data_IF_182104196281
#
_entry.id   IF_182104196281
#
_cell.length_a   1.000
_cell.length_b   1.000
_cell.length_c   1.000
_cell.angle_alpha   90.00
_cell.angle_beta   90.00
_cell.angle_gamma   90.00
#
_symmetry.space_group_name_H-M   'P 1'
#
loop_
_entity.id
_entity.type
_entity.pdbx_description
1 polymer ?
#
# COMPACT_ATOMS: atom_id res chain seq x y z
N UNK A 1 43.99 27.04 -14.65
CA UNK A 1 43.08 25.85 -15.03
C UNK A 1 42.65 25.34 -16.53
N UNK A 2 43.01 24.41 -16.50
CA UNK A 2 42.89 23.36 -17.82
C UNK A 2 41.46 23.20 -17.97
N UNK A 3 41.25 23.29 -19.66
CA UNK A 3 40.02 22.45 -20.21
C UNK A 3 39.42 21.09 -19.17
N UNK A 4 40.52 20.74 -19.01
CA UNK A 4 40.50 18.90 -18.67
C UNK A 4 40.44 18.92 -17.25
N UNK A 5 40.74 19.84 -16.26
CA UNK A 5 40.22 19.82 -14.57
C UNK A 5 39.05 20.07 -14.42
N UNK A 6 38.12 21.32 -15.49
CA UNK A 6 36.94 21.28 -15.48
C UNK A 6 35.81 20.19 -15.89
N UNK A 7 36.37 19.06 -16.98
CA UNK A 7 35.58 18.03 -17.46
C UNK A 7 35.95 16.90 -15.83
N UNK A 8 36.87 16.87 -15.47
CA UNK A 8 36.94 15.62 -14.55
C UNK A 8 35.61 16.65 -13.55
N UNK A 9 35.87 17.41 -12.88
CA UNK A 9 35.44 18.01 -11.89
C UNK A 9 33.63 17.61 -12.42
N UNK A 10 33.31 17.88 -13.41
CA UNK A 10 31.52 17.46 -13.73
C UNK A 10 31.61 16.31 -13.84
N UNK A 11 32.66 15.10 -14.56
CA UNK A 11 32.38 14.17 -14.24
C UNK A 11 32.02 13.44 -12.83
N UNK A 12 32.85 13.78 -12.08
CA UNK A 12 32.96 13.60 -10.59
C UNK A 12 31.69 13.87 -9.90
N UNK A 13 31.35 15.29 -10.14
CA UNK A 13 29.61 15.38 -9.87
C UNK A 13 28.88 14.56 -10.01
N UNK A 14 28.81 14.37 -11.80
CA UNK A 14 27.66 13.73 -12.02
C UNK A 14 28.27 12.00 -11.87
N UNK A 15 29.26 11.38 -11.41
CA UNK A 15 29.13 10.40 -10.65
C UNK A 15 28.74 9.98 -9.10
N UNK A 16 29.23 11.44 -8.64
CA UNK A 16 28.75 11.63 -6.93
C UNK A 16 27.19 11.59 -6.67
N UNK A 17 26.49 12.13 -8.12
CA UNK A 17 25.20 12.49 -8.03
C UNK A 17 24.81 11.23 -8.26
N UNK A 18 24.83 10.41 -9.29
CA UNK A 18 24.06 8.50 -9.80
C UNK A 18 24.66 7.97 -8.62
N UNK A 19 25.47 8.07 -7.76
CA UNK A 19 25.61 7.17 -6.97
C UNK A 19 24.65 7.41 -5.65
N UNK A 20 24.76 8.80 -5.66
CA UNK A 20 23.58 9.68 -4.05
C UNK A 20 22.49 8.96 -4.42
N UNK A 21 21.67 8.89 -5.78
CA UNK A 21 20.77 9.28 -5.98
C UNK A 21 20.37 7.61 -6.29
N UNK A 22 21.25 6.49 -5.98
CA UNK A 22 21.04 5.25 -5.95
C UNK A 22 20.31 4.93 -4.99
N UNK A 23 18.99 4.39 -5.13
CA UNK A 23 17.88 3.61 -4.14
C UNK A 23 18.70 2.97 -3.11
N UNK A 24 19.31 3.30 -2.00
CA UNK A 24 20.04 2.53 -0.88
C UNK A 24 19.28 1.35 -0.51
N UNK A 25 19.55 0.12 -0.80
CA UNK A 25 19.13 -0.96 -0.56
C UNK A 25 19.06 -1.14 0.87
N UNK A 26 17.17 -1.56 1.32
CA UNK A 26 16.98 -1.96 2.54
C UNK A 26 18.01 -3.00 2.95
N UNK A 27 17.91 -2.93 4.27
CA UNK A 27 18.43 -3.79 5.47
C UNK A 27 18.83 -5.22 4.56
N UNK A 28 17.28 -5.55 4.25
CA UNK A 28 16.85 -7.08 4.47
C UNK A 28 17.15 -7.24 2.63
N UNK A 29 17.44 -6.72 1.89
CA UNK A 29 17.22 -6.75 0.74
C UNK A 29 18.16 -7.89 -0.20
N UNK A 30 19.09 -8.25 0.89
CA UNK A 30 20.21 -9.05 0.67
C UNK A 30 19.90 -10.43 1.11
N UNK A 31 19.03 -10.77 2.00
CA UNK A 31 18.19 -11.72 2.42
C UNK A 31 16.79 -12.68 1.84
N UNK A 32 16.45 -11.19 0.64
CA UNK A 32 15.48 -11.58 -0.31
C UNK A 32 15.56 -12.85 -0.96
N UNK A 33 15.08 -14.12 -0.64
CA UNK A 33 15.28 -15.28 -1.23
C UNK A 33 14.08 -15.40 -3.12
N UNK A 34 14.62 -15.98 -3.51
CA UNK A 34 14.00 -15.99 -4.95
C UNK A 34 13.19 -17.36 -4.97
N UNK A 35 11.79 -17.29 -4.67
CA UNK A 35 10.90 -18.65 -5.18
C UNK A 35 10.81 -19.13 -6.50
N UNK A 36 10.85 -20.78 -6.88
CA UNK A 36 11.09 -21.00 -8.15
C UNK A 36 11.90 -20.43 -9.33
N UNK A 37 12.90 -20.05 -8.79
CA UNK A 37 13.91 -19.75 -9.84
C UNK A 37 13.95 -20.53 -11.43
N UNK A 38 13.65 -20.17 -12.33
CA UNK A 38 13.74 -20.47 -13.39
C UNK A 38 12.72 -20.98 -14.28
N UNK A 39 11.34 -20.98 -13.43
CA UNK A 39 9.73 -20.92 -13.78
C UNK A 39 9.10 -19.52 -14.24
N UNK A 40 9.74 -19.25 -15.61
CA UNK A 40 9.09 -17.95 -15.97
C UNK A 40 7.22 -17.55 -15.37
N UNK A 41 7.58 -16.57 -15.00
CA UNK A 41 6.21 -16.19 -14.55
C UNK A 41 5.74 -16.66 -12.80
N UNK A 42 6.37 -17.59 -12.03
CA UNK A 42 6.51 -18.36 -10.76
C UNK A 42 7.47 -17.77 -10.25
N UNK A 43 8.61 -16.91 -10.99
CA UNK A 43 9.82 -16.84 -9.72
C UNK A 43 9.61 -15.22 -9.42
N UNK A 44 9.13 -15.46 -7.77
CA UNK A 44 9.32 -13.95 -6.92
C UNK A 44 9.97 -14.16 -5.60
N UNK A 45 10.38 -12.94 -5.61
CA UNK A 45 11.08 -12.82 -4.33
C UNK A 45 10.59 -12.77 -3.19
N UNK A 46 10.76 -13.23 -2.20
CA UNK A 46 10.12 -13.36 -0.83
C UNK A 46 11.35 -13.14 0.26
N UNK A 47 10.76 -11.79 1.90
CA UNK A 47 11.56 -11.38 2.30
C UNK A 47 11.74 -12.17 3.56
N UNK A 48 12.59 -12.46 4.40
CA UNK A 48 12.05 -13.14 5.69
C UNK A 48 11.11 -13.22 6.76
N UNK A 49 10.70 -14.09 7.23
CA UNK A 49 9.75 -14.01 8.20
C UNK A 49 9.35 -12.83 8.83
N UNK A 50 10.51 -11.69 9.39
CA UNK A 50 10.49 -11.09 10.68
C UNK A 50 10.02 -9.43 9.28
N UNK A 51 10.42 -9.88 8.50
CA UNK A 51 10.02 -8.25 7.59
C UNK A 51 8.54 -8.75 7.14
N UNK A 52 7.97 -9.80 6.66
CA UNK A 52 6.56 -10.24 6.61
C UNK A 52 6.13 -10.30 7.56
N UNK A 53 6.44 -10.47 9.09
CA UNK A 53 4.69 -9.79 10.07
C UNK A 53 5.64 -8.65 10.56
N UNK A 54 6.38 -7.72 10.15
CA UNK A 54 5.99 -5.77 10.16
C UNK A 54 5.19 -5.41 9.06
N UNK A 55 5.31 -6.40 7.53
CA UNK A 55 4.24 -5.54 6.90
C UNK A 55 2.90 -5.78 6.99
N UNK A 56 2.71 -6.84 8.02
CA UNK A 56 0.95 -7.88 8.54
C UNK A 56 0.67 -6.83 9.56
N UNK A 57 1.36 -6.32 10.37
CA UNK A 57 1.36 -5.87 11.80
C UNK A 57 1.45 -4.56 11.34
N UNK A 58 2.09 -3.52 9.88
CA UNK A 58 2.10 -2.69 9.24
C UNK A 58 0.39 -1.98 8.82
N UNK A 59 -0.12 -2.84 8.16
CA UNK A 59 -0.97 -3.32 7.10
C UNK A 59 -2.54 -3.17 8.16
N UNK A 60 -2.54 -3.94 9.28
CA UNK A 60 -3.93 -4.09 10.01
C UNK A 60 -3.71 -3.20 11.06
N UNK A 61 -2.38 -2.66 11.25
CA UNK A 61 -2.73 -0.67 11.87
C UNK A 61 -3.05 0.45 10.84
N UNK A 62 -2.33 0.15 9.69
CA UNK A 62 -3.85 1.24 9.04
C UNK A 62 -5.23 0.64 8.70
N UNK A 63 -5.49 -0.23 8.96
CA UNK A 63 -7.21 -0.93 8.25
C UNK A 63 -7.64 0.17 10.24
N UNK A 64 -6.84 -0.30 11.47
CA UNK A 64 -7.55 0.09 12.34
C UNK A 64 -7.54 1.43 12.95
N UNK A 65 -6.54 2.14 12.09
CA UNK A 65 -6.52 3.80 11.98
C UNK A 65 -7.31 4.13 11.52
N UNK A 66 -7.68 3.32 10.17
CA UNK A 66 -8.81 4.03 9.41
C UNK A 66 -9.89 3.86 9.94
N UNK A 67 -10.41 2.84 10.43
CA UNK A 67 -11.74 2.76 10.88
C UNK A 67 -12.03 3.98 12.81
N UNK A 68 -10.64 4.08 13.16
CA UNK A 68 -11.06 4.93 14.29
C UNK A 68 -10.66 6.60 13.61
N UNK A 69 -10.42 6.93 12.69
CA UNK A 69 -10.69 8.22 12.61
C UNK A 69 -11.43 8.66 10.92
N UNK A 70 -12.47 7.56 11.22
CA UNK A 70 -13.65 7.22 10.40
C UNK A 70 -14.50 8.64 10.30
N UNK A 71 -14.74 9.43 11.89
CA UNK A 71 -15.57 10.47 12.44
C UNK A 71 -14.27 11.51 12.85
N UNK A 72 -13.35 11.52 12.33
CA UNK A 72 -12.22 12.52 12.79
C UNK A 72 -11.47 13.08 11.49
N UNK A 73 -11.78 13.84 10.51
CA UNK A 73 -11.20 14.28 9.87
C UNK A 73 -9.87 14.94 9.64
N UNK A 74 -10.01 15.71 10.81
CA UNK A 74 -8.68 16.74 10.99
C UNK A 74 -7.78 15.67 11.58
N UNK A 75 -7.85 14.50 12.30
CA UNK A 75 -6.86 13.60 12.63
C UNK A 75 -6.75 12.93 11.40
N UNK A 76 -7.29 12.80 10.61
CA UNK A 76 -7.85 11.47 9.54
C UNK A 76 -6.71 12.36 8.19
N UNK A 77 -6.45 13.61 8.40
CA UNK A 77 -5.82 14.62 7.13
C UNK A 77 -4.75 14.46 7.42
N UNK A 78 -4.76 14.91 9.09
CA UNK A 78 -3.06 14.58 9.53
C UNK A 78 -2.12 13.51 9.47
N UNK A 79 -3.07 12.32 9.94
CA UNK A 79 -2.29 11.07 10.26
C UNK A 79 -2.06 10.18 8.87
N UNK A 80 -3.10 10.24 8.15
CA UNK A 80 -3.24 9.75 6.31
C UNK A 80 -1.59 9.55 5.94
N UNK A 81 -0.46 10.32 5.54
CA UNK A 81 0.97 10.25 4.97
C UNK A 81 1.00 9.09 6.17
N UNK A 82 1.11 8.59 7.23
CA UNK A 82 1.78 8.06 8.05
C UNK A 82 1.62 6.36 7.63
N UNK A 83 0.36 6.11 6.84
CA UNK A 83 -0.18 4.87 7.02
C UNK A 83 -0.48 4.80 4.98
N UNK A 84 -0.52 5.87 4.27
CA UNK A 84 -1.27 5.54 2.79
C UNK A 84 0.26 6.01 1.86
N UNK A 85 0.68 6.12 0.89
CA UNK A 85 1.86 6.39 0.30
C UNK A 85 1.30 6.43 -1.45
N UNK A 86 2.23 7.50 -2.11
CA UNK A 86 1.83 7.52 -3.38
C UNK A 86 0.20 7.19 -4.13
N UNK A 87 -0.15 6.59 -4.94
CA UNK A 87 -1.71 6.73 -5.64
C UNK A 87 -2.56 6.66 -4.89
N UNK A 88 -2.80 6.18 -3.56
CA UNK A 88 -3.98 5.63 -2.59
C UNK A 88 -3.70 7.04 -2.09
N UNK A 89 -2.84 7.82 -1.21
CA UNK A 89 -2.55 8.57 -0.57
C UNK A 89 -3.06 9.79 -1.39
N UNK A 90 -2.75 9.94 -2.71
CA UNK A 90 -3.45 11.17 -3.36
C UNK A 90 -4.89 11.20 -3.47
N UNK A 91 -5.06 9.98 -4.01
CA UNK A 91 -6.92 9.76 -3.59
C UNK A 91 -7.50 10.27 -2.75
N UNK A 92 -7.02 9.94 -1.44
CA UNK A 92 -7.69 9.96 -0.08
C UNK A 92 -7.42 11.47 0.27
N UNK A 93 -6.04 12.35 -0.40
CA UNK A 93 -6.57 13.57 -0.07
C UNK A 93 -7.65 14.32 -0.69
N UNK A 94 -7.82 13.90 -2.45
CA UNK A 94 -8.42 14.39 -2.99
C UNK A 94 -10.10 14.60 -2.47
N UNK A 95 -10.49 13.06 -1.95
CA UNK A 95 -11.62 13.09 -0.87
C UNK A 95 -12.05 13.58 -0.30
N UNK A 96 -10.85 13.86 0.76
CA UNK A 96 -10.67 14.75 1.58
C UNK A 96 -11.41 16.60 1.38
N UNK A 97 -10.29 16.75 0.68
CA UNK A 97 -10.64 17.88 0.33
C UNK A 97 -11.94 18.42 -0.36
N UNK A 98 -12.19 17.56 -1.15
CA UNK A 98 -14.05 17.99 -2.25
C UNK A 98 -14.79 17.74 -1.11
N UNK A 99 -14.97 16.75 0.02
CA UNK A 99 -15.57 16.88 1.36
C UNK A 99 -15.27 18.17 2.00
N UNK A 100 -14.43 18.54 2.40
CA UNK A 100 -14.57 20.06 3.11
C UNK A 100 -15.05 21.04 2.12
N UNK A 101 -15.01 20.69 1.03
CA UNK A 101 -15.06 22.03 0.17
C UNK A 101 -17.35 21.59 0.13
N UNK A 102 -17.73 20.88 -0.04
CA UNK A 102 -18.68 19.93 0.69
C UNK A 102 -19.90 20.47 1.75
N UNK A 103 -19.34 21.44 2.75
CA UNK A 103 -19.52 21.28 4.20
C UNK A 103 -19.49 20.61 5.16
N UNK A 104 -18.85 19.73 4.41
CA UNK A 104 -18.25 18.46 5.49
C UNK A 104 -19.43 16.91 5.37
N UNK A 105 -19.24 16.20 6.02
CA UNK A 105 -19.74 14.92 5.68
C UNK A 105 -21.13 15.26 6.44
N UNK A 106 -22.43 14.33 6.32
CA UNK A 106 -23.42 13.70 7.27
C UNK A 106 -23.01 12.43 7.56
N UNK A 107 -22.58 11.60 6.83
CA UNK A 107 -22.01 10.33 7.55
C UNK A 107 -21.07 10.21 7.36
N UNK A 108 -20.07 9.10 7.89
CA UNK A 108 -18.64 8.52 8.21
C UNK A 108 -18.51 6.86 7.72
N UNK A 109 -18.41 5.82 6.24
CA UNK A 109 -18.23 5.07 6.83
C UNK A 109 -17.23 3.94 7.20
N UNK A 110 -17.31 2.87 8.32
CA UNK A 110 -16.43 2.81 8.93
C UNK A 110 -16.78 0.93 8.42
N UNK A 111 -15.49 -0.18 7.65
CA UNK A 111 -15.60 -1.11 7.74
C UNK A 111 -14.95 -1.81 8.59
N UNK A 112 -15.65 -3.28 8.97
CA UNK A 112 -15.12 -3.99 9.66
C UNK A 112 -15.10 -5.48 9.13
N UNK A 113 -14.11 -6.22 9.71
CA UNK A 113 -13.68 -7.36 9.01
C UNK A 113 -13.02 -8.44 10.03
N UNK A 114 -12.91 -9.87 9.42
CA UNK A 114 -11.92 -10.86 9.93
C UNK A 114 -10.99 -10.58 8.83
N UNK A 115 -9.83 -10.03 8.89
CA UNK A 115 -8.42 -10.23 8.16
C UNK A 115 -7.84 -11.37 7.70
N UNK A 116 -7.34 -12.13 6.44
CA UNK A 116 -6.19 -13.48 6.64
C UNK A 116 -5.88 -12.58 5.83
N UNK A 117 -4.31 -12.50 5.68
CA UNK A 117 -3.00 -12.19 4.88
C UNK A 117 -2.06 -12.69 4.80
N UNK A 118 -1.96 -12.65 3.12
CA UNK A 118 -0.86 -12.93 2.50
C UNK A 118 0.09 -12.47 1.72
N UNK A 119 1.46 -12.56 2.38
CA UNK A 119 1.95 -11.31 1.89
C UNK A 119 2.94 -11.97 0.89
N UNK A 120 3.33 -11.34 -0.23
CA UNK A 120 4.16 -12.12 -1.35
C UNK A 120 4.52 -10.93 -2.27
N UNK A 121 5.70 -11.46 -3.26
CA UNK A 121 5.84 -10.71 -4.82
C UNK A 121 6.81 -9.65 -4.27
N UNK A 122 8.24 -9.86 -3.50
CA UNK A 122 8.75 -8.67 -2.72
C UNK A 122 9.26 -8.07 -4.37
N UNK A 123 9.81 -6.93 -4.12
CA UNK A 123 10.14 -6.22 -5.48
C UNK A 123 12.13 -6.47 -5.15
N UNK A 124 12.48 -6.32 -6.13
CA UNK A 124 14.01 -6.85 -5.83
C UNK A 124 15.09 -6.02 -5.17
N UNK A 125 14.27 -4.68 -4.70
CA UNK A 125 15.24 -3.68 -3.86
C UNK A 125 14.54 -4.28 -2.52
N UNK A 126 13.42 -4.39 -2.27
CA UNK A 126 12.92 -5.60 -0.75
C UNK A 126 11.61 -4.10 -0.24
N UNK A 127 11.69 -2.72 -1.33
CA UNK A 127 11.03 -1.64 -1.16
C UNK A 127 9.68 -1.95 -1.41
N UNK A 128 8.82 -3.04 -2.15
CA UNK A 128 7.34 -3.28 -2.50
C UNK A 128 6.94 -4.25 -2.49
N UNK A 129 5.95 -4.85 -1.75
CA UNK A 129 5.23 -6.04 -1.66
C UNK A 129 3.89 -6.05 -1.95
N UNK A 130 3.41 -7.29 -2.68
CA UNK A 130 1.64 -7.47 -2.57
C UNK A 130 1.58 -7.81 -1.02
N UNK A 131 0.57 -7.61 -0.88
CA UNK A 131 -0.56 -8.24 0.51
C UNK A 131 -2.17 -8.26 0.06
N UNK A 132 -2.20 -10.03 0.07
CA UNK A 132 -3.83 -10.31 -0.37
C UNK A 132 -4.46 -10.78 1.10
N UNK A 133 -5.46 -9.27 1.38
CA UNK A 133 -6.39 -9.85 2.44
C UNK A 133 -7.77 -10.18 1.76
N UNK A 134 -7.74 -11.26 2.58
CA UNK A 134 -9.07 -12.37 2.65
C UNK A 134 -9.79 -11.51 3.60
N UNK A 135 -10.64 -10.79 3.44
CA UNK A 135 -12.03 -10.15 4.22
C UNK A 135 -13.26 -10.95 4.51
N UNK A 136 -13.41 -11.63 5.48
CA UNK A 136 -14.60 -12.31 5.94
C UNK A 136 -15.43 -11.68 7.30
N UNK A 137 -16.92 -11.69 7.17
CA UNK A 137 -17.46 -11.94 7.86
C UNK A 137 -17.78 -10.16 8.03
N UNK A 138 -17.78 -9.45 7.07
CA UNK A 138 -17.17 -8.24 6.52
C UNK A 138 -18.58 -7.19 7.08
N UNK A 139 -18.61 -6.19 7.94
CA UNK A 139 -19.65 -5.15 8.38
C UNK A 139 -19.42 -3.61 7.91
N UNK A 140 -20.49 -3.10 6.81
CA UNK A 140 -20.07 -1.61 6.78
C UNK A 140 -20.70 -0.96 7.91
N UNK A 141 -20.55 0.17 8.70
CA UNK A 141 -21.51 1.04 9.56
C UNK A 141 -21.42 1.98 8.79
N UNK A 142 -22.34 2.91 8.89
CA UNK A 142 -22.85 4.52 8.44
C UNK A 142 -23.20 5.13 10.03
N UNK A 143 -21.93 6.49 10.46
CA UNK A 143 -22.26 6.42 11.03
C UNK A 143 -22.57 7.87 10.65
N UNK A 144 -23.57 8.74 11.56
CA UNK A 144 -23.76 10.23 11.81
C UNK A 144 -22.25 10.88 12.21
N UNK A 145 -22.21 11.45 11.41
CA UNK A 145 -20.53 12.06 11.49
C UNK A 145 -20.33 13.41 12.99
N UNK A 146 -21.04 13.70 13.13
CA UNK A 146 -21.38 14.88 13.85
C UNK A 146 -21.92 13.93 15.78
N UNK A 147 -22.33 13.45 15.41
CA UNK A 147 -22.55 12.57 16.80
C UNK A 147 -22.03 11.57 17.08
N UNK A 148 -21.08 10.90 16.11
CA UNK A 148 -20.71 9.08 16.21
C UNK A 148 -21.75 8.43 16.29
N UNK A 149 -22.78 8.66 15.89
CA UNK A 149 -23.85 7.41 16.57
C UNK A 149 -23.69 6.47 15.34
N UNK A 150 -23.86 4.88 15.54
CA UNK A 150 -24.56 4.35 14.22
C UNK A 150 -26.00 4.89 13.59
N UNK A 151 -26.42 5.20 12.39
CA UNK A 151 -27.54 5.22 11.36
C UNK A 151 -27.46 3.50 10.64
N UNK A 152 -26.95 2.85 9.94
CA UNK A 152 -26.84 1.96 9.36
C UNK A 152 -26.40 1.25 9.71
N UNK A 153 -26.41 -0.31 9.96
CA UNK A 153 -25.02 -1.01 9.67
C UNK A 153 -25.41 -2.54 8.53
N UNK A 154 -25.07 -2.71 7.64
CA UNK A 154 -24.71 -3.43 6.63
C UNK A 154 -23.99 -4.55 7.00
N UNK A 155 -24.57 -6.03 6.58
CA UNK A 155 -23.50 -7.07 6.20
C UNK A 155 -23.50 -7.08 4.89
N UNK A 156 -21.77 -7.04 4.50
CA UNK A 156 -21.25 -7.22 3.28
C UNK A 156 -20.71 -8.25 2.68
N UNK A 157 -20.90 -9.03 1.76
CA UNK A 157 -20.34 -9.85 1.13
C UNK A 157 -18.93 -9.96 1.60
N UNK A 158 -18.26 -11.54 1.71
CA UNK A 158 -16.86 -11.40 1.77
C UNK A 158 -16.18 -11.45 0.76
N UNK A 159 -14.86 -10.94 0.52
CA UNK A 159 -13.84 -10.12 -0.76
C UNK A 159 -13.00 -10.22 -0.56
N UNK A 160 -11.96 -10.50 -1.47
CA UNK A 160 -10.47 -10.73 -1.46
C UNK A 160 -9.60 -9.28 -1.79
N UNK A 161 -9.04 -8.54 -0.79
CA UNK A 161 -8.31 -7.64 -1.73
C UNK A 161 -6.73 -7.74 -2.20
N UNK A 162 -6.39 -7.03 -2.92
CA UNK A 162 -4.43 -7.18 -3.34
C UNK A 162 -4.48 -5.92 -3.26
N UNK A 163 -3.47 -5.35 -1.85
CA UNK A 163 -2.66 -4.04 -2.11
C UNK A 163 -1.04 -4.46 -2.31
N UNK A 164 -1.09 -2.59 -3.09
CA UNK A 164 0.52 -2.87 -2.94
C UNK A 164 0.99 -2.35 -1.85
N UNK A 165 2.06 -2.91 -0.91
CA UNK A 165 2.64 -1.95 -0.14
C UNK A 165 3.91 -1.45 -0.46
N UNK A 166 4.16 -0.25 -0.01
CA UNK A 166 5.40 0.17 0.06
C UNK A 166 6.42 0.75 0.92
N UNK A 167 7.31 0.63 1.44
CA UNK A 167 8.09 0.97 2.66
C UNK A 167 8.71 2.37 2.50
N UNK A 168 8.50 2.88 3.53
CA UNK A 168 8.97 3.98 3.62
C UNK A 168 10.04 4.76 4.95
N UNK A 169 11.59 4.75 4.15
CA UNK A 169 12.52 4.23 5.10
C UNK A 169 12.39 5.96 6.00
N UNK A 170 12.14 6.62 5.53
CA UNK A 170 12.05 7.71 6.51
C UNK A 170 11.35 7.43 8.15
N UNK A 171 9.92 7.40 8.03
CA UNK A 171 9.04 6.37 8.88
C UNK A 171 9.18 5.05 9.16
N UNK A 172 10.30 4.34 8.68
CA UNK A 172 10.84 3.06 9.03
C UNK A 172 9.12 1.89 8.78
N UNK A 173 8.66 2.24 7.79
CA UNK A 173 7.06 1.70 7.96
C UNK A 173 6.59 1.34 6.79
N UNK A 174 5.91 0.17 6.61
CA UNK A 174 5.32 -0.42 5.53
C UNK A 174 3.88 0.64 5.38
N UNK A 175 3.68 1.38 3.89
CA UNK A 175 2.13 2.15 3.99
C UNK A 175 1.36 1.14 2.33
N UNK A 176 0.23 1.59 2.86
CA UNK A 176 -0.32 1.37 1.73
C UNK A 176 -0.51 2.51 0.65
N UNK A 177 0.42 1.79 -0.62
CA UNK A 177 0.83 2.64 -1.80
C UNK A 177 -0.35 2.57 -3.37
N UNK A 178 -1.15 1.34 -3.00
CA UNK A 178 -2.56 1.46 -4.26
C UNK A 178 -3.08 0.19 -3.80
N UNK A 179 -4.80 0.25 -4.05
CA UNK A 179 -5.22 -1.05 -4.15
C UNK A 179 -4.83 -1.54 -5.68
N UNK A 180 -4.48 -2.38 -5.68
CA UNK A 180 -4.40 -3.22 -7.20
C UNK A 180 -5.68 -3.96 -8.04
N UNK A 181 -6.45 -4.72 -7.06
CA UNK A 181 -7.74 -5.29 -7.24
C UNK A 181 -8.48 -5.76 -6.34
N UNK A 182 -9.73 -5.56 -6.59
CA UNK A 182 -10.73 -6.54 -5.44
C UNK A 182 -11.44 -7.53 -6.17
N UNK A 183 -11.79 -8.74 -5.53
CA UNK A 183 -11.60 -10.02 -6.22
C UNK A 183 -13.15 -10.78 -5.05
N UNK A 184 -13.66 -11.97 -5.54
CA UNK A 184 -14.34 -12.49 -4.69
C UNK A 184 -13.65 -13.46 -3.88
N UNK A 185 -14.40 -13.72 -2.98
CA UNK A 185 -13.45 -15.17 -1.90
C UNK A 185 -13.32 -16.22 -3.03
N UNK A 186 -12.19 -16.83 -2.12
CA UNK A 186 -12.09 -18.45 -2.93
C UNK A 186 -10.67 -17.89 -3.78
N UNK A 187 -11.06 -16.56 -4.71
CA UNK A 187 -9.94 -16.33 -5.43
C UNK A 187 -8.05 -16.58 -4.93
N UNK A 188 -7.43 -17.75 -5.79
CA UNK A 188 -6.20 -17.93 -5.32
C UNK A 188 -6.32 -19.05 -4.10
N UNK A 189 -7.40 -19.55 -3.85
CA UNK A 189 -7.53 -21.32 -3.50
C UNK A 189 -7.11 -22.41 -4.64
N UNK A 190 -6.83 -21.86 -6.19
CA UNK A 190 -6.01 -22.59 -6.94
C UNK A 190 -4.73 -21.84 -7.08
N UNK A 191 -4.17 -22.23 -8.32
CA UNK A 191 -2.54 -21.64 -8.76
C UNK A 191 -2.84 -20.56 -9.83
N UNK A 192 -3.92 -19.17 -9.17
CA UNK A 192 -4.38 -18.11 -10.12
C UNK A 192 -3.05 -17.39 -9.76
N UNK A 193 -3.07 -15.95 -11.08
CA UNK A 193 -1.46 -15.51 -10.67
C UNK A 193 -2.02 -13.63 -10.30
N UNK A 194 -1.71 -13.00 -9.58
CA UNK A 194 -1.14 -11.62 -9.93
C UNK A 194 0.05 -11.47 -9.96
N UNK A 195 -0.34 -10.62 -11.36
CA UNK A 195 1.18 -10.16 -11.84
C UNK A 195 1.34 -8.91 -11.78
N UNK A 196 2.25 -8.79 -11.13
CA UNK A 196 2.78 -6.76 -10.62
C UNK A 196 3.21 -6.61 -12.26
N UNK A 197 2.21 -5.65 -13.20
CA UNK A 197 2.70 -4.98 -13.83
C UNK A 197 2.99 -3.50 -13.45
N UNK A 198 4.24 -3.11 -13.09
CA UNK A 198 4.78 -2.25 -13.41
C UNK A 198 3.99 -1.23 -13.86
N UNK A 199 3.51 -1.07 -15.16
CA UNK A 199 3.50 -0.72 -16.19
C UNK A 199 1.98 -1.18 -16.64
N UNK A 200 0.86 -1.61 -16.00
CA UNK A 200 -0.35 -1.87 -16.15
C UNK A 200 -1.14 -0.66 -16.15
N UNK A 201 -1.81 -0.29 -17.28
CA UNK A 201 -2.84 0.85 -17.86
C UNK A 201 -3.59 0.48 -16.78
N UNK A 202 -4.63 1.87 -16.58
CA UNK A 202 -5.27 1.55 -15.39
C UNK A 202 -6.59 0.87 -15.61
N UNK A 203 -6.89 -0.56 -14.88
CA UNK A 203 -8.18 -1.38 -14.81
C UNK A 203 -9.58 -0.58 -15.52
N UNK A 204 -9.73 -0.25 -16.71
CA UNK A 204 -11.37 -0.41 -17.15
C UNK A 204 -12.15 -0.96 -16.02
N UNK A 205 -12.87 -0.68 -15.28
CA UNK A 205 -14.14 -0.75 -14.60
C UNK A 205 -14.96 -1.21 -15.68
N UNK A 206 -15.42 -2.49 -15.79
CA UNK A 206 -16.70 -2.62 -16.92
C UNK A 206 -18.10 -1.90 -16.05
N UNK A 207 -18.36 -1.41 -17.11
CA UNK A 207 -19.76 -0.44 -17.16
C UNK A 207 -20.83 -1.73 -16.39
#
# INVERSE_FOLDING_TARGET
>A
MTPEFVLIAILVILLVGAWATRPRAVSWSDALVRQHPGVRGRAEWMAPPAVVRQVRHDYLAAWVWSAETATDWARRAAEMPQFFSGPHLRSETRLLAALVQARGPRLAGRVEAQHRLTVRCFSSDGLRCLVIDQQTRRRARLLDYWLRRPVVTERLEDQAFVYLMAYDRDDRRWKIEKLVQAMPLGWGSGRERVILHEDAPPLRLGK
#
